data_IF_377287248602
#
_entry.id   IF_377287248602
#
_cell.length_a   1.000
_cell.length_b   1.000
_cell.length_c   1.000
_cell.angle_alpha   90.00
_cell.angle_beta   90.00
_cell.angle_gamma   90.00
#
_symmetry.space_group_name_H-M   'P 1'
#
loop_
_entity.id
_entity.type
_entity.pdbx_description
1 polymer ?
#
# COMPACT_ATOMS: atom_id res chain seq x y z
N UNK A 1 -1.06 34.68 -16.99
CA UNK A 1 -1.61 33.06 -17.52
C UNK A 1 -2.15 32.27 -16.41
N UNK A 2 -3.25 31.85 -16.69
CA UNK A 2 -4.72 31.34 -16.67
C UNK A 2 -3.65 29.79 -16.27
N UNK A 3 -4.15 29.24 -14.64
CA UNK A 3 -3.48 27.93 -14.44
C UNK A 3 -4.31 26.73 -15.70
N UNK A 4 -3.79 26.02 -15.79
CA UNK A 4 -4.40 25.15 -16.87
C UNK A 4 -5.42 24.31 -16.17
N UNK A 5 -6.25 23.68 -16.74
CA UNK A 5 -7.63 23.10 -16.01
C UNK A 5 -7.56 22.31 -15.24
N UNK A 6 -8.12 21.88 -14.32
CA UNK A 6 -7.73 20.36 -13.77
C UNK A 6 -8.03 19.54 -14.58
N UNK A 7 -7.09 18.18 -14.11
CA UNK A 7 -7.14 16.76 -14.77
C UNK A 7 -8.07 16.16 -13.96
N UNK A 8 -9.69 15.84 -14.99
CA UNK A 8 -10.79 15.35 -14.17
C UNK A 8 -10.41 13.62 -14.41
N UNK A 9 -11.03 13.21 -13.20
CA UNK A 9 -10.59 11.46 -13.43
C UNK A 9 -11.84 10.87 -12.69
N UNK A 10 -12.05 10.22 -13.02
CA UNK A 10 -13.27 9.38 -12.54
C UNK A 10 -12.39 7.73 -11.97
N UNK A 11 -12.39 8.08 -10.78
CA UNK A 11 -11.50 7.45 -9.74
C UNK A 11 -12.94 6.04 -9.29
N UNK A 12 -12.02 5.08 -9.50
CA UNK A 12 -13.07 3.23 -9.82
C UNK A 12 -12.49 2.49 -8.74
N UNK A 13 -13.15 2.75 -7.52
CA UNK A 13 -12.72 1.76 -5.94
C UNK A 13 -13.62 0.61 -5.24
N UNK A 14 -12.98 -0.42 -5.13
CA UNK A 14 -14.22 -1.12 -4.15
C UNK A 14 -13.65 -1.56 -2.88
N UNK A 15 -12.98 -0.59 -2.71
CA UNK A 15 -12.07 -0.49 -1.24
C UNK A 15 -12.08 1.04 -0.61
N UNK A 16 -12.92 1.07 0.48
CA UNK A 16 -13.21 2.23 1.21
C UNK A 16 -13.71 2.06 2.32
N UNK A 17 -13.02 3.47 3.22
CA UNK A 17 -13.58 3.12 4.83
C UNK A 17 -15.03 2.89 5.40
N UNK A 18 -15.46 3.46 4.07
CA UNK A 18 -17.26 3.29 4.83
C UNK A 18 -18.01 2.09 4.35
N UNK A 19 -16.99 1.14 2.75
CA UNK A 19 -17.16 -0.14 2.55
C UNK A 19 -16.90 -0.88 3.63
N UNK A 20 -16.00 -0.97 4.24
CA UNK A 20 -14.84 -1.50 4.95
C UNK A 20 -15.84 -2.46 6.24
N UNK A 21 -15.99 -3.61 6.16
CA UNK A 21 -16.76 -4.80 7.65
C UNK A 21 -15.94 -4.35 8.80
N UNK A 22 -14.70 -3.69 8.39
CA UNK A 22 -13.61 -3.90 9.71
C UNK A 22 -12.74 -2.36 9.09
N UNK A 23 -13.23 -1.92 10.91
CA UNK A 23 -13.15 -0.44 10.67
C UNK A 23 -11.30 -0.22 10.22
N UNK A 24 -10.74 0.57 9.49
CA UNK A 24 -9.73 1.25 9.47
C UNK A 24 -8.85 0.39 8.12
N UNK A 25 -9.29 -0.15 7.30
CA UNK A 25 -8.96 -1.35 6.23
C UNK A 25 -8.19 -0.21 4.51
N UNK A 26 -9.12 0.86 4.40
CA UNK A 26 -9.13 1.76 3.27
C UNK A 26 -8.30 2.97 3.10
N UNK A 27 -7.58 3.23 4.42
CA UNK A 27 -7.03 4.73 4.64
C UNK A 27 -6.63 5.41 3.82
N UNK A 28 -5.18 4.05 2.95
CA UNK A 28 -4.46 5.13 1.66
C UNK A 28 -5.07 4.84 0.41
N UNK A 29 -6.23 4.31 0.07
CA UNK A 29 -7.19 5.09 -1.46
C UNK A 29 -7.65 6.38 -0.52
N UNK A 30 -8.37 6.26 -0.01
CA UNK A 30 -9.15 7.77 0.55
C UNK A 30 -7.75 8.83 0.57
N UNK A 31 -6.40 8.41 1.41
CA UNK A 31 -5.71 9.58 1.64
C UNK A 31 -4.76 9.94 0.52
N UNK A 32 -4.91 9.06 -0.20
CA UNK A 32 -4.34 8.76 -1.97
C UNK A 32 -5.69 10.15 -3.04
N UNK A 33 -6.68 9.73 -2.61
CA UNK A 33 -7.87 10.76 -3.30
C UNK A 33 -7.76 12.32 -2.81
N UNK A 34 -7.36 12.41 -1.40
CA UNK A 34 -7.38 13.39 -0.63
C UNK A 34 -6.33 14.51 -1.12
N UNK A 35 -5.34 13.87 -1.07
CA UNK A 35 -3.70 14.62 -1.51
C UNK A 35 -3.65 15.07 -3.02
N UNK A 36 -4.60 13.96 -4.03
CA UNK A 36 -4.89 14.27 -5.55
C UNK A 36 -5.92 14.96 -5.74
N UNK A 37 -6.66 15.46 -4.71
CA UNK A 37 -7.91 16.81 -5.03
C UNK A 37 -6.54 17.87 -4.48
N UNK A 38 -6.18 17.84 -3.11
CA UNK A 38 -5.25 19.13 -3.09
C UNK A 38 -4.12 19.55 -3.33
N UNK A 39 -3.84 18.76 -4.88
CA UNK A 39 -2.98 18.71 -5.54
C UNK A 39 -3.46 19.31 -6.91
N UNK A 40 -4.85 19.60 -7.31
CA UNK A 40 -6.13 20.28 -8.21
C UNK A 40 -6.01 19.15 -9.49
N UNK A 41 -6.76 18.08 -8.61
CA UNK A 41 -7.29 17.37 -9.77
C UNK A 41 -8.57 16.65 -9.20
N UNK A 42 -9.47 16.84 -10.52
CA UNK A 42 -10.81 16.55 -9.80
C UNK A 42 -11.09 15.59 -10.37
N UNK A 43 -11.22 14.89 -8.81
CA UNK A 43 -11.81 13.31 -8.70
C UNK A 43 -13.25 13.07 -8.36
N UNK A 44 -13.92 12.44 -9.46
CA UNK A 44 -15.24 11.78 -9.39
C UNK A 44 -14.88 10.81 -8.70
N UNK A 45 -15.33 9.88 -7.72
CA UNK A 45 -15.14 8.71 -6.87
C UNK A 45 -16.60 8.04 -7.09
N UNK A 46 -16.00 6.51 -7.71
CA UNK A 46 -16.82 5.87 -7.77
C UNK A 46 -16.91 4.51 -7.14
N UNK A 47 -17.55 4.31 -5.55
CA UNK A 47 -17.28 3.24 -4.93
C UNK A 47 -18.09 2.66 -5.13
N UNK A 48 -17.86 0.92 -4.66
CA UNK A 48 -18.75 -0.65 -4.75
C UNK A 48 -18.66 -1.52 -3.74
N UNK A 49 -19.56 -1.93 -3.16
CA UNK A 49 -19.08 -3.04 -2.79
C UNK A 49 -19.08 -4.28 -3.28
N UNK A 50 -17.66 -5.09 -4.23
CA UNK A 50 -17.75 -5.65 -5.04
C UNK A 50 -17.72 -7.52 -4.88
N UNK A 51 -16.96 -7.35 -3.07
CA UNK A 51 -16.39 -8.61 -2.26
C UNK A 51 -17.57 -9.66 -2.59
N UNK A 52 -17.38 -10.69 -3.56
CA UNK A 52 -17.60 -12.00 -3.58
C UNK A 52 -19.26 -12.10 -4.50
N UNK A 53 -19.57 -11.17 -5.03
CA UNK A 53 -20.87 -10.96 -5.07
C UNK A 53 -21.17 -10.74 -6.79
N UNK A 54 -20.80 -11.48 -8.20
CA UNK A 54 -20.77 -10.41 -8.66
C UNK A 54 -22.04 -9.79 -9.97
N UNK A 55 -23.29 -9.80 -9.00
CA UNK A 55 -24.23 -9.49 -9.16
C UNK A 55 -23.90 -7.33 -9.46
N UNK A 56 -23.41 -7.46 -7.95
CA UNK A 56 -22.72 -6.28 -7.65
C UNK A 56 -21.93 -5.52 -8.35
N UNK A 57 -20.98 -6.39 -9.42
CA UNK A 57 -20.18 -6.20 -10.45
C UNK A 57 -20.80 -5.71 -11.56
N UNK A 58 -21.71 -6.05 -11.72
CA UNK A 58 -22.33 -5.99 -12.85
C UNK A 58 -23.60 -4.86 -13.01
N UNK A 59 -23.81 -4.25 -11.79
CA UNK A 59 -24.70 -3.32 -11.79
C UNK A 59 -23.51 -2.09 -11.19
N UNK A 60 -22.59 -2.28 -11.17
CA UNK A 60 -21.57 -1.63 -11.13
C UNK A 60 -21.16 -0.94 -12.34
N UNK A 61 -20.44 -1.64 -13.29
CA UNK A 61 -20.25 -1.66 -14.44
C UNK A 61 -21.45 -1.23 -15.51
N UNK A 62 -22.45 -1.57 -15.58
CA UNK A 62 -23.50 -0.10 -15.63
C UNK A 62 -23.72 0.84 -15.15
N UNK A 63 -23.68 1.59 -14.09
CA UNK A 63 -23.50 2.45 -13.90
C UNK A 63 -21.95 2.83 -14.35
N UNK A 64 -20.80 2.59 -14.26
CA UNK A 64 -19.71 3.15 -14.82
C UNK A 64 -19.92 3.58 -15.90
N UNK A 65 -20.87 2.69 -16.68
CA UNK A 65 -20.97 2.50 -18.46
C UNK A 65 -21.21 3.85 -18.34
N UNK A 66 -22.94 3.86 -17.93
CA UNK A 66 -23.94 5.29 -18.04
C UNK A 66 -22.52 6.34 -17.97
N UNK A 67 -21.86 6.99 -16.52
CA UNK A 67 -21.32 7.67 -16.43
C UNK A 67 -20.27 7.79 -17.41
N UNK A 68 -19.60 6.93 -17.94
CA UNK A 68 -18.91 7.54 -19.46
C UNK A 68 -19.51 7.82 -20.73
N UNK A 69 -20.47 7.39 -20.85
CA UNK A 69 -21.73 7.82 -21.96
C UNK A 69 -21.32 9.48 -21.85
N UNK A 70 -21.57 9.84 -20.90
CA UNK A 70 -20.60 11.50 -20.88
C UNK A 70 -19.68 11.93 -21.02
N UNK A 71 -18.91 11.55 -21.71
CA UNK A 71 -16.95 11.14 -22.52
C UNK A 71 -16.47 12.86 -21.94
N UNK A 72 -17.25 14.17 -22.17
CA UNK A 72 -16.98 15.26 -21.55
C UNK A 72 -16.70 15.41 -20.22
N UNK A 73 -17.30 14.63 -19.45
CA UNK A 73 -17.57 14.81 -18.15
C UNK A 73 -15.91 14.36 -17.26
N UNK A 74 -14.77 13.29 -18.02
CA UNK A 74 -13.79 12.95 -17.81
C UNK A 74 -12.14 12.48 -18.59
N UNK A 75 -11.53 13.05 -18.31
CA UNK A 75 -10.50 12.95 -19.05
C UNK A 75 -9.56 11.87 -18.65
N UNK A 76 -9.56 11.30 -18.21
CA UNK A 76 -9.52 9.54 -17.57
C UNK A 76 -10.06 8.71 -16.49
N UNK A 77 -9.97 7.46 -16.64
CA UNK A 77 -10.67 6.62 -15.57
C UNK A 77 -8.96 5.97 -14.85
N UNK A 78 -9.65 6.27 -13.40
CA UNK A 78 -8.15 5.34 -12.74
C UNK A 78 -8.92 4.19 -11.88
N UNK A 79 -8.59 3.23 -12.02
CA UNK A 79 -9.04 2.40 -11.10
C UNK A 79 -8.22 1.39 -10.51
N UNK A 80 -8.64 1.42 -9.10
CA UNK A 80 -7.95 1.16 -7.68
C UNK A 80 -8.00 -0.95 -7.89
N UNK A 81 -7.51 -1.42 -7.96
CA UNK A 81 -7.02 -2.93 -8.06
C UNK A 81 -7.43 -3.58 -9.23
N UNK A 82 -6.74 -4.13 -9.96
CA UNK A 82 -6.90 -4.91 -11.35
C UNK A 82 -8.71 -5.15 -11.33
N UNK A 83 -9.43 -5.88 -10.41
CA UNK A 83 -10.74 -5.99 -10.77
C UNK A 83 -11.77 -4.84 -11.08
N UNK A 84 -11.20 -3.63 -10.48
CA UNK A 84 -12.29 -2.63 -10.22
C UNK A 84 -11.75 -2.36 -11.94
N UNK A 85 -10.78 -2.22 -12.49
CA UNK A 85 -10.28 -2.14 -13.95
C UNK A 85 -11.49 -2.70 -14.82
N UNK A 86 -12.09 -3.88 -14.78
CA UNK A 86 -12.64 -4.63 -15.68
C UNK A 86 -14.61 -3.55 -15.59
N UNK A 87 -14.62 -2.73 -14.53
CA UNK A 87 -15.47 -1.95 -15.13
C UNK A 87 -15.61 -0.73 -15.93
N UNK A 88 -14.05 -0.15 -16.27
CA UNK A 88 -13.81 0.74 -17.36
C UNK A 88 -13.46 -0.21 -18.91
N UNK A 89 -14.49 -1.46 -19.07
CA UNK A 89 -14.01 -2.31 -20.19
C UNK A 89 -15.93 -2.12 -20.57
N UNK A 90 -15.85 -2.00 -22.02
CA UNK A 90 -14.74 -1.78 -22.96
C UNK A 90 -14.14 -0.25 -22.72
N UNK A 91 -12.90 -0.39 -23.05
CA UNK A 91 -12.41 1.28 -22.55
C UNK A 91 -12.82 2.45 -23.91
N UNK A 92 -13.47 3.48 -23.36
CA UNK A 92 -13.62 4.85 -23.78
C UNK A 92 -12.91 5.95 -23.60
N UNK A 93 -12.36 5.97 -22.40
CA UNK A 93 -11.57 7.20 -21.77
C UNK A 93 -9.63 6.31 -21.46
N UNK A 94 -8.66 7.21 -21.44
CA UNK A 94 -7.74 6.53 -21.11
C UNK A 94 -7.81 5.85 -20.15
N UNK A 95 -7.03 5.09 -19.61
CA UNK A 95 -7.15 3.99 -18.51
C UNK A 95 -5.94 3.57 -17.80
N UNK A 96 -5.82 4.52 -16.39
CA UNK A 96 -4.73 3.94 -15.46
C UNK A 96 -5.10 2.92 -14.23
N UNK A 97 -4.47 1.73 -14.22
CA UNK A 97 -5.02 1.25 -13.33
C UNK A 97 -3.53 0.86 -11.90
N UNK A 98 -4.03 0.96 -10.62
CA UNK A 98 -3.15 0.79 -9.42
C UNK A 98 -3.42 -0.57 -9.09
N UNK A 99 -2.08 -1.79 -8.60
CA UNK A 99 -2.36 -3.23 -8.69
C UNK A 99 -1.18 -2.92 -7.20
N UNK A 100 -2.05 -3.81 -5.90
CA UNK A 100 -1.74 -3.14 -4.84
C UNK A 100 -1.18 -4.85 -3.87
N UNK A 101 -1.70 -5.81 -4.63
CA UNK A 101 -1.05 -6.89 -3.96
C UNK A 101 -2.33 -8.26 -4.29
N UNK A 102 -3.15 -8.42 -3.41
CA UNK A 102 -3.98 -9.38 -3.61
C UNK A 102 -4.83 -9.78 -5.14
N UNK A 103 -4.90 -8.52 -5.88
CA UNK A 103 -4.95 -8.49 -7.01
C UNK A 103 -4.67 -9.26 -8.15
N UNK A 104 -3.02 -9.19 -8.17
CA UNK A 104 -1.70 -9.40 -8.91
C UNK A 104 -1.66 -11.35 -8.26
N UNK A 105 -1.13 -11.34 -6.97
CA UNK A 105 -1.04 -12.71 -5.99
C UNK A 105 -1.81 -13.63 -5.98
N UNK A 106 -3.57 -12.88 -5.84
CA UNK A 106 -4.59 -13.93 -5.52
C UNK A 106 -4.92 -13.69 -3.12
N UNK A 107 -6.26 -13.65 -3.61
CA UNK A 107 -6.81 -13.86 -2.02
C UNK A 107 -6.82 -14.99 -1.23
N UNK A 108 -5.77 -15.15 -0.07
CA UNK A 108 -5.71 -16.21 0.26
C UNK A 108 -7.19 -16.22 1.39
N UNK A 109 -7.65 -17.61 1.95
CA UNK A 109 -8.40 -17.80 3.21
C UNK A 109 -7.84 -17.13 4.31
N UNK A 110 -9.09 -16.16 5.08
CA UNK A 110 -8.57 -16.29 6.22
C UNK A 110 -8.48 -17.81 7.28
N UNK A 111 -9.50 -18.43 7.21
CA UNK A 111 -9.56 -19.79 7.58
C UNK A 111 -8.71 -20.66 7.22
N UNK A 112 -8.27 -21.39 6.56
CA UNK A 112 -7.04 -22.25 5.78
C UNK A 112 -6.01 -21.56 5.05
N UNK A 113 -5.28 -20.19 5.14
CA UNK A 113 -4.23 -19.70 4.77
C UNK A 113 -3.66 -20.05 3.27
N UNK A 114 -5.05 -20.47 2.48
CA UNK A 114 -4.74 -21.13 1.43
C UNK A 114 -5.58 -20.23 -0.21
N UNK A 115 -5.19 -20.17 -1.03
CA UNK A 115 -5.73 -19.49 -2.38
C UNK A 115 -7.25 -19.84 -2.07
N UNK A 116 -8.26 -19.22 -2.37
CA UNK A 116 -9.64 -19.22 -2.24
C UNK A 116 -9.78 -19.26 -4.28
N UNK A 117 -10.69 -20.26 -4.88
CA UNK A 117 -11.01 -20.40 -6.05
C UNK A 117 -11.43 -18.28 -6.75
N UNK A 118 -12.19 -17.78 -5.97
CA UNK A 118 -12.17 -16.42 -6.58
C UNK A 118 -10.67 -15.84 -6.61
N UNK A 119 -9.86 -16.09 -5.69
CA UNK A 119 -8.39 -15.33 -5.11
C UNK A 119 -7.08 -16.12 -6.58
N UNK A 120 -7.61 -17.00 -7.46
CA UNK A 120 -7.13 -17.52 -8.18
C UNK A 120 -7.54 -17.28 -9.90
N UNK A 121 -8.42 -16.71 -9.68
CA UNK A 121 -8.97 -16.03 -10.84
C UNK A 121 -8.81 -14.33 -11.01
N UNK A 122 -8.66 -13.72 -9.78
CA UNK A 122 -8.31 -11.98 -9.66
C UNK A 122 -6.84 -11.64 -10.37
N UNK A 123 -5.89 -13.03 -10.47
CA UNK A 123 -4.57 -12.58 -10.97
C UNK A 123 -4.69 -12.50 -12.77
N UNK A 124 -5.24 -13.40 -12.78
CA UNK A 124 -5.89 -13.92 -13.96
C UNK A 124 -6.84 -12.16 -15.15
N UNK A 125 -7.83 -12.08 -14.26
CA UNK A 125 -8.80 -10.89 -14.60
C UNK A 125 -7.80 -10.07 -14.73
N UNK A 126 -7.15 -9.36 -13.75
CA UNK A 126 -6.20 -8.35 -13.64
C UNK A 126 -5.35 -8.21 -14.69
N UNK A 127 -4.71 -9.36 -15.51
CA UNK A 127 -3.48 -9.44 -16.27
C UNK A 127 -4.07 -9.15 -17.82
N UNK A 128 -5.98 -9.79 -17.93
CA UNK A 128 -6.73 -8.84 -18.93
C UNK A 128 -6.71 -7.60 -18.81
N UNK A 129 -7.25 -7.18 -17.70
CA UNK A 129 -7.40 -5.71 -17.48
C UNK A 129 -5.72 -4.68 -18.12
N UNK A 130 -4.75 -5.30 -17.26
CA UNK A 130 -3.59 -4.83 -17.98
C UNK A 130 -3.00 -4.71 -19.29
N UNK A 131 -3.46 -5.16 -20.07
CA UNK A 131 -3.29 -5.29 -21.31
C UNK A 131 -3.94 -4.40 -21.84
N UNK A 132 -5.21 -3.89 -21.64
CA UNK A 132 -5.67 -2.60 -21.85
C UNK A 132 -5.73 -1.07 -21.41
N UNK A 133 -5.37 -1.75 -20.16
CA UNK A 133 -4.72 -0.05 -19.62
C UNK A 133 -3.91 0.70 -20.51
N UNK A 134 -3.75 2.02 -20.48
CA UNK A 134 -2.78 2.70 -20.82
C UNK A 134 -1.28 3.06 -20.13
N UNK A 135 -1.79 2.74 -18.82
CA UNK A 135 -0.53 2.98 -17.59
C UNK A 135 -1.13 1.94 -16.42
N UNK A 136 -0.11 1.17 -16.41
CA UNK A 136 -0.25 0.42 -15.01
C UNK A 136 0.97 1.03 -14.15
N UNK A 137 0.12 0.60 -12.82
CA UNK A 137 1.20 1.07 -11.57
C UNK A 137 0.78 0.20 -10.41
N UNK A 138 2.35 -0.36 -10.06
CA UNK A 138 2.23 -1.45 -9.09
C UNK A 138 2.41 -0.64 -8.08
N UNK A 139 2.31 -1.25 -6.76
CA UNK A 139 3.02 -0.86 -5.25
C UNK A 139 4.51 -1.42 -5.09
N UNK A 140 5.22 -2.52 -5.90
CA UNK A 140 6.14 -3.17 -5.85
C UNK A 140 7.00 -3.35 -6.94
N UNK A 141 8.25 -3.68 -6.92
CA UNK A 141 8.74 -4.18 -8.15
C UNK A 141 8.57 -5.43 -8.41
N UNK A 142 8.11 -6.29 -7.16
CA UNK A 142 7.85 -7.59 -7.14
C UNK A 142 6.42 -8.18 -7.83
N UNK A 143 5.75 -6.57 -7.42
CA UNK A 143 3.93 -7.00 -8.38
C UNK A 143 4.50 -6.72 -9.35
N UNK A 144 5.33 -6.08 -9.85
CA UNK A 144 5.07 -5.94 -11.70
C UNK A 144 5.78 -7.05 -12.58
N UNK A 145 6.61 -7.74 -11.85
CA UNK A 145 6.88 -9.04 -12.28
C UNK A 145 5.46 -10.73 -12.41
N UNK A 146 4.54 -10.02 -11.41
CA UNK A 146 3.35 -10.54 -11.66
C UNK A 146 2.29 -10.16 -12.86
N UNK A 147 2.68 -9.33 -13.31
CA UNK A 147 1.98 -8.97 -14.77
C UNK A 147 2.02 -10.19 -15.86
N UNK A 148 2.06 -8.88 -16.94
CA UNK A 148 1.96 -9.83 -18.44
C UNK A 148 3.84 -9.76 -18.41
N UNK A 149 3.95 -10.90 -19.45
CA UNK A 149 5.40 -10.03 -20.08
C UNK A 149 5.32 -9.13 -21.06
N UNK A 150 6.87 -8.35 -21.04
CA UNK A 150 6.65 -6.90 -21.50
C UNK A 150 5.62 -5.89 -21.21
N UNK A 151 5.08 -5.99 -20.18
CA UNK A 151 4.57 -4.98 -19.08
C UNK A 151 5.87 -4.05 -18.31
N UNK A 152 5.58 -2.61 -18.98
CA UNK A 152 6.55 -2.10 -18.53
C UNK A 152 5.68 -1.00 -17.39
N UNK A 153 5.36 -1.48 -16.47
CA UNK A 153 4.61 -0.85 -15.53
C UNK A 153 5.25 0.58 -14.50
N UNK A 154 4.91 1.30 -14.21
CA UNK A 154 5.46 2.47 -13.03
C UNK A 154 5.15 2.37 -11.62
N UNK A 155 6.62 1.83 -11.47
CA UNK A 155 6.68 1.46 -9.66
C UNK A 155 6.10 2.35 -8.97
N UNK A 156 5.21 3.08 -8.49
CA UNK A 156 5.08 3.64 -7.91
C UNK A 156 3.66 3.34 -6.23
N UNK A 157 5.30 3.21 -4.64
CA UNK A 157 4.23 2.74 -3.69
C UNK A 157 3.17 3.61 -3.32
N UNK A 158 2.28 3.10 -2.23
CA UNK A 158 1.39 4.11 -1.48
C UNK A 158 2.32 5.13 -0.51
N UNK A 159 1.94 6.05 -0.47
CA UNK A 159 2.82 7.22 0.13
C UNK A 159 2.49 7.27 1.73
N UNK A 160 3.13 7.87 2.51
CA UNK A 160 3.16 8.09 3.67
C UNK A 160 3.30 9.39 4.45
N UNK A 161 1.62 9.79 4.71
CA UNK A 161 1.34 11.29 5.60
C UNK A 161 2.63 11.46 6.75
N UNK A 162 4.10 12.08 6.50
CA UNK A 162 4.73 12.30 7.31
C UNK A 162 4.40 13.28 8.23
N UNK A 163 2.97 14.07 8.33
CA UNK A 163 2.91 15.45 9.02
C UNK A 163 2.16 14.67 10.33
N UNK A 164 1.65 13.71 10.28
CA UNK A 164 0.69 12.22 10.63
C UNK A 164 1.63 11.75 11.35
N UNK A 165 2.64 10.59 10.89
CA UNK A 165 4.04 9.75 11.43
C UNK A 165 4.52 10.58 11.54
N UNK A 166 4.70 11.43 12.50
CA UNK A 166 5.77 12.52 12.95
C UNK A 166 6.63 11.93 14.11
N UNK A 167 7.87 12.62 14.28
CA UNK A 167 8.29 11.85 15.75
C UNK A 167 7.99 12.30 16.75
N UNK A 168 7.67 11.84 17.85
CA UNK A 168 7.07 12.07 19.01
C UNK A 168 8.44 11.01 20.13
N UNK A 169 8.52 12.26 21.36
CA UNK A 169 9.09 11.23 22.77
C UNK A 169 8.50 10.45 23.22
N UNK A 170 8.87 8.78 23.14
CA UNK A 170 8.72 7.75 23.83
C UNK A 170 7.57 8.17 25.03
N UNK A 171 8.26 8.80 25.67
CA UNK A 171 7.97 8.81 27.18
C UNK A 171 6.47 9.53 27.16
N UNK A 172 6.50 10.23 25.92
CA UNK A 172 5.20 11.33 25.80
C UNK A 172 4.12 10.32 25.40
N UNK A 173 4.26 9.32 24.07
CA UNK A 173 3.43 8.61 23.69
C UNK A 173 2.97 7.71 24.18
N UNK A 174 3.98 7.37 25.22
CA UNK A 174 3.33 6.12 26.26
C UNK A 174 2.29 6.31 27.68
N UNK A 175 2.87 7.88 27.80
CA UNK A 175 1.76 8.28 28.95
C UNK A 175 0.72 9.06 28.21
N UNK A 176 0.34 8.99 26.89
CA UNK A 176 -0.35 9.01 26.19
C UNK A 176 -1.66 8.16 26.02
N UNK A 177 -1.21 6.50 25.92
CA UNK A 177 -1.74 5.74 25.95
C UNK A 177 -2.28 4.76 26.93
N UNK A 178 -1.21 5.19 27.87
CA UNK A 178 -1.62 4.38 29.26
C UNK A 178 -0.64 3.59 29.26
N UNK A 179 0.39 3.50 28.72
CA UNK A 179 0.89 1.89 28.33
C UNK A 179 2.03 2.56 29.60
N UNK A 180 3.05 1.66 29.54
CA UNK A 180 4.46 1.13 31.07
C UNK A 180 5.18 2.06 30.42
N UNK A 181 5.84 3.07 31.29
CA UNK A 181 6.99 3.71 31.20
C UNK A 181 8.31 3.47 31.10
N UNK A 182 8.16 2.05 31.99
CA UNK A 182 9.24 0.97 31.83
C UNK A 182 8.94 -0.34 31.20
N UNK A 183 10.08 -0.99 30.19
CA UNK A 183 9.90 -2.21 29.83
C UNK A 183 10.23 -1.79 28.00
N UNK A 184 9.90 -3.01 27.91
CA UNK A 184 10.29 -3.12 26.46
C UNK A 184 9.02 -3.73 25.66
N UNK A 185 8.62 -2.60 24.66
CA UNK A 185 7.28 -2.76 24.10
C UNK A 185 7.02 -3.49 22.45
N UNK A 186 6.62 -4.31 22.33
CA UNK A 186 7.02 -5.34 20.84
C UNK A 186 5.35 -4.79 20.19
N UNK A 187 5.26 -4.15 19.35
CA UNK A 187 4.32 -3.37 18.38
C UNK A 187 3.82 -4.73 17.27
N UNK A 188 2.39 -5.06 16.91
CA UNK A 188 2.26 -5.93 16.41
C UNK A 188 1.06 -5.04 15.87
N UNK A 189 0.66 -4.76 14.27
CA UNK A 189 -0.43 -4.37 13.77
C UNK A 189 -0.95 -5.18 12.59
N UNK A 190 -2.38 -5.31 13.04
CA UNK A 190 -3.04 -6.54 12.17
C UNK A 190 -4.20 -6.94 12.74
N UNK A 191 -5.31 -7.56 12.34
CA UNK A 191 -6.02 -8.99 13.01
C UNK A 191 -5.15 -9.84 13.48
N UNK A 192 -5.82 -10.15 14.93
CA UNK A 192 -5.36 -11.25 15.83
C UNK A 192 -5.76 -12.71 14.93
N UNK A 193 -6.96 -12.45 14.08
CA UNK A 193 -7.39 -13.45 13.15
C UNK A 193 -7.07 -14.66 11.68
N UNK A 194 -6.44 -12.88 11.12
CA UNK A 194 -6.01 -12.83 9.97
C UNK A 194 -4.58 -14.22 10.24
N UNK A 195 -5.31 -14.94 9.28
CA UNK A 195 -4.00 -16.68 9.16
C UNK A 195 -3.06 -15.59 8.15
N UNK A 196 -2.77 -14.83 7.32
CA UNK A 196 -1.92 -14.09 6.60
C UNK A 196 -1.17 -13.19 7.09
N UNK A 197 -1.47 -12.29 8.60
CA UNK A 197 -0.45 -11.97 9.63
C UNK A 197 0.00 -12.43 10.47
N UNK A 198 -0.37 -13.38 10.61
CA UNK A 198 0.36 -14.65 11.96
C UNK A 198 0.21 -13.64 13.07
N UNK A 199 -0.42 -13.09 13.82
CA UNK A 199 -0.80 -12.60 15.08
C UNK A 199 0.24 -13.75 16.09
N UNK A 200 -0.41 -14.92 15.92
CA UNK A 200 0.02 -16.29 16.71
C UNK A 200 1.64 -16.32 16.66
N UNK A 201 2.07 -16.12 15.69
CA UNK A 201 3.60 -16.54 15.26
C UNK A 201 4.37 -15.20 16.09
N UNK A 202 4.03 -14.22 15.97
CA UNK A 202 4.20 -13.03 16.49
C UNK A 202 4.19 -13.20 18.11
N UNK A 203 3.23 -13.72 18.42
CA UNK A 203 3.29 -13.88 20.02
C UNK A 203 4.07 -14.93 20.52
N UNK A 204 4.58 -15.80 19.85
CA UNK A 204 5.27 -17.25 20.33
C UNK A 204 6.55 -16.61 20.14
N UNK A 205 6.98 -16.23 19.46
CA UNK A 205 8.35 -15.14 18.85
C UNK A 205 8.39 -14.60 20.39
N UNK A 206 7.72 -13.66 20.61
CA UNK A 206 7.89 -12.38 22.07
C UNK A 206 7.80 -13.52 23.29
N UNK A 207 7.11 -14.76 23.50
CA UNK A 207 7.45 -15.48 24.38
C UNK A 207 8.64 -16.10 24.66
N UNK A 208 9.43 -16.20 23.33
CA UNK A 208 10.70 -17.08 23.15
C UNK A 208 11.36 -15.76 23.70
N UNK A 209 11.40 -14.56 23.16
CA UNK A 209 12.27 -13.20 24.05
C UNK A 209 12.21 -12.91 25.40
N UNK A 210 11.38 -13.33 26.13
CA UNK A 210 10.98 -13.03 27.26
C UNK A 210 12.20 -13.93 28.43
N UNK A 211 12.32 -14.97 27.72
CA UNK A 211 12.90 -15.87 28.70
C UNK A 211 14.69 -15.07 28.57
N UNK A 212 14.97 -14.09 27.96
CA UNK A 212 16.42 -13.54 27.90
C UNK A 212 16.18 -12.12 28.15
N UNK A 213 14.91 -11.57 27.42
CA UNK A 213 14.14 -9.79 28.27
C UNK A 213 13.37 -9.77 28.41
N UNK A 214 12.81 -8.91 29.22
CA UNK A 214 11.18 -8.53 29.62
C UNK A 214 10.84 -7.91 28.15
N UNK A 215 10.01 -8.24 27.94
CA UNK A 215 8.91 -7.81 26.27
C UNK A 215 7.51 -7.89 26.58
N UNK A 216 6.94 -6.86 26.01
CA UNK A 216 5.69 -7.58 26.38
C UNK A 216 5.22 -6.84 24.49
N UNK A 217 4.12 -7.64 24.12
CA UNK A 217 3.83 -6.94 22.80
C UNK A 217 2.11 -6.67 22.89
N UNK A 218 2.07 -5.78 22.03
CA UNK A 218 1.30 -4.76 22.06
C UNK A 218 0.25 -4.34 20.78
N UNK A 219 -0.81 -5.02 20.95
CA UNK A 219 -1.97 -5.55 19.96
C UNK A 219 -2.18 -4.15 18.86
N UNK A 220 -2.02 -3.32 17.97
CA UNK A 220 -2.34 -3.02 17.34
C UNK A 220 -3.87 -2.80 16.38
N UNK A 221 -4.50 -3.13 17.03
CA UNK A 221 -6.02 -4.21 16.03
C UNK A 221 -7.29 -2.82 16.56
N UNK A 222 -8.32 -2.71 15.47
CA UNK A 222 -9.61 -1.75 15.96
C UNK A 222 -8.86 -0.50 16.57
N UNK A 223 -7.63 0.35 16.01
CA UNK A 223 -7.16 1.65 16.32
C UNK A 223 -7.24 2.43 15.47
N UNK A 224 -7.77 3.84 16.03
CA UNK A 224 -8.04 4.22 14.95
C UNK A 224 -7.16 4.79 14.10
N UNK A 225 -6.71 5.47 13.12
CA UNK A 225 -5.68 5.50 12.38
C UNK A 225 -4.89 6.72 12.82
N UNK A 226 -5.52 7.59 13.48
CA UNK A 226 -4.94 8.74 14.10
C UNK A 226 -4.25 8.87 14.93
N UNK A 227 -4.64 7.38 16.37
CA UNK A 227 -3.39 7.19 16.98
C UNK A 227 -2.17 6.18 16.95
N UNK A 228 -2.41 5.52 15.37
CA UNK A 228 -1.33 4.84 15.50
C UNK A 228 0.22 5.13 15.10
N UNK A 229 0.47 6.89 15.34
CA UNK A 229 1.15 7.16 15.10
C UNK A 229 2.23 7.14 17.14
N UNK A 230 1.06 7.24 17.78
CA UNK A 230 1.80 6.86 19.28
C UNK A 230 2.20 5.69 19.39
N UNK A 231 1.47 5.10 19.08
CA UNK A 231 1.98 3.48 19.49
C UNK A 231 3.45 3.14 18.27
N UNK A 232 3.71 3.51 17.17
CA UNK A 232 4.61 3.56 16.44
C UNK A 232 5.91 4.69 17.61
N UNK A 233 5.87 5.51 17.95
CA UNK A 233 6.45 6.36 18.88
C UNK A 233 6.45 5.31 20.48
N UNK A 234 5.20 4.56 20.51
CA UNK A 234 5.39 4.14 22.25
C UNK A 234 6.70 3.12 22.44
N UNK A 235 6.54 2.24 21.25
CA UNK A 235 7.09 0.88 20.91
C UNK A 235 8.49 1.27 20.71
N UNK A 236 8.95 0.01 21.29
CA UNK A 236 10.71 -0.38 20.29
C UNK A 236 11.13 -0.85 19.32
N UNK A 237 9.68 -2.01 18.96
CA UNK A 237 10.03 -2.55 17.66
C UNK A 237 8.78 -2.78 17.13
N UNK A 238 8.45 -2.92 15.87
CA UNK A 238 7.41 -3.56 15.00
C UNK A 238 8.04 -4.74 14.93
N UNK A 239 6.99 -5.95 14.91
CA UNK A 239 7.32 -7.16 14.31
C UNK A 239 6.19 -7.43 13.39
N UNK A 240 6.57 -7.73 11.97
CA UNK A 240 6.00 -8.09 11.07
C UNK A 240 5.91 -9.46 10.66
N UNK A 241 5.06 -10.59 10.73
CA UNK A 241 5.22 -11.41 10.45
C UNK A 241 3.91 -12.12 9.21
N UNK A 242 3.70 -11.22 8.54
CA UNK A 242 2.57 -11.18 7.42
C UNK A 242 3.13 -12.25 6.43
N UNK A 243 2.48 -13.10 5.58
CA UNK A 243 3.02 -14.22 4.84
C UNK A 243 2.74 -13.82 3.39
N UNK A 244 2.07 -12.66 3.17
CA UNK A 244 1.71 -12.17 1.90
C UNK A 244 1.59 -10.62 1.59
N UNK A 245 2.11 -9.55 1.11
CA UNK A 245 2.22 -8.51 1.34
C UNK A 245 2.82 -7.87 -0.10
N UNK A 246 1.99 -6.61 -0.54
CA UNK A 246 2.52 -5.93 -1.98
C UNK A 246 3.67 -5.16 -1.45
N UNK A 247 3.44 -4.49 -1.04
CA UNK A 247 4.02 -3.09 -0.26
C UNK A 247 3.26 -2.44 0.88
N UNK A 248 3.61 -2.99 2.44
CA UNK A 248 2.97 -2.92 3.57
C UNK A 248 3.32 -1.67 4.14
N UNK A 249 1.70 -0.85 4.12
CA UNK A 249 2.14 0.65 4.73
C UNK A 249 2.20 0.92 6.40
N UNK A 250 2.02 -0.38 7.25
CA UNK A 250 3.09 -0.45 8.37
C UNK A 250 3.87 -0.39 9.00
N UNK A 251 5.15 -0.88 7.78
CA UNK A 251 6.39 -0.89 8.03
C UNK A 251 6.64 0.08 7.37
N UNK A 252 6.27 0.67 6.30
CA UNK A 252 6.93 2.39 5.51
C UNK A 252 6.31 3.61 7.11
N UNK A 253 5.13 3.60 8.01
CA UNK A 253 4.75 3.80 8.97
C UNK A 253 5.46 3.70 10.18
N UNK A 254 6.27 2.71 10.72
CA UNK A 254 7.20 2.62 11.89
C UNK A 254 8.46 3.46 11.31
N UNK A 255 8.90 3.27 9.82
CA UNK A 255 10.53 3.64 9.42
C UNK A 255 9.77 5.09 9.46
N UNK A 256 8.90 5.58 9.31
CA UNK A 256 8.58 6.97 9.48
C UNK A 256 8.65 7.47 11.29
N UNK A 257 8.27 6.79 11.78
CA UNK A 257 8.46 6.96 13.08
C UNK A 257 9.68 6.63 13.42
N UNK A 258 10.74 6.31 12.79
CA UNK A 258 12.08 6.19 13.56
C UNK A 258 12.12 4.98 14.20
N UNK A 259 10.72 3.71 14.39
CA UNK A 259 10.63 2.53 14.92
C UNK A 259 11.32 1.34 14.38
N UNK A 260 11.87 1.05 14.69
CA UNK A 260 13.43 -0.41 14.46
C UNK A 260 11.76 -1.64 13.81
N UNK A 261 12.11 -2.15 12.81
CA UNK A 261 11.31 -3.13 12.80
C UNK A 261 12.29 -4.74 12.32
N UNK A 262 11.32 -5.36 12.77
CA UNK A 262 11.58 -6.90 12.66
C UNK A 262 10.45 -7.72 11.88
N UNK A 263 10.88 -8.50 10.61
CA UNK A 263 10.17 -8.70 9.77
C UNK A 263 10.41 -9.89 9.17
N UNK A 264 9.04 -10.77 8.43
CA UNK A 264 9.37 -12.31 7.51
C UNK A 264 9.65 -10.97 6.26
N UNK A 265 10.61 -12.15 5.19
CA UNK A 265 10.65 -11.67 3.79
C UNK A 265 9.59 -11.85 3.17
N UNK A 266 9.22 -10.64 3.21
CA UNK A 266 7.66 -10.41 2.20
C UNK A 266 7.67 -8.91 1.48
N UNK A 267 6.80 -9.39 0.27
CA UNK A 267 6.75 -7.90 -0.53
C UNK A 267 7.87 -7.26 -0.82
N UNK A 268 7.78 -6.44 -0.82
CA UNK A 268 8.90 -5.09 -0.59
C UNK A 268 10.05 -4.54 0.35
N UNK A 269 9.81 -5.83 1.66
CA UNK A 269 9.85 -5.50 2.75
C UNK A 269 11.88 -5.89 2.99
N UNK A 270 12.47 -6.61 2.23
CA UNK A 270 13.35 -6.89 2.42
C UNK A 270 14.50 -5.96 1.89
N UNK A 271 13.67 -5.11 0.57
CA UNK A 271 14.22 -3.97 0.12
C UNK A 271 14.19 -2.47 0.91
N UNK A 272 13.48 -2.44 1.71
CA UNK A 272 12.96 -1.60 2.53
C UNK A 272 13.63 -1.43 4.07
N UNK A 273 14.19 -2.57 4.56
CA UNK A 273 14.88 -2.57 5.60
C UNK A 273 16.41 -2.71 5.33
N UNK A 274 16.57 -2.88 3.58
CA UNK A 274 18.12 -3.21 3.42
C UNK A 274 19.18 -1.59 3.90
N UNK A 275 20.14 -2.05 4.82
CA UNK A 275 20.79 -1.12 5.14
C UNK A 275 20.72 0.34 6.18
N UNK A 276 19.49 -0.21 6.90
CA UNK A 276 18.41 0.73 8.01
C UNK A 276 19.38 -0.61 8.97
N UNK A 277 20.08 0.90 10.07
CA UNK A 277 20.71 0.00 11.41
C UNK A 277 19.53 -0.30 12.16
N UNK A 278 19.58 -1.19 13.22
CA UNK A 278 18.07 -1.54 13.84
C UNK A 278 17.32 -2.15 13.31
N UNK A 279 17.27 -2.68 12.20
CA UNK A 279 16.20 -2.92 11.44
C UNK A 279 16.65 -4.72 10.53
N UNK A 280 15.79 -5.81 11.30
CA UNK A 280 16.11 -7.28 10.39
C UNK A 280 14.82 -7.73 9.63
N UNK A 281 15.74 -8.40 8.81
CA UNK A 281 14.56 -9.88 8.52
C UNK A 281 14.58 -10.97 8.61
N UNK A 282 14.36 -11.19 9.36
CA UNK A 282 14.58 -13.23 9.59
C UNK A 282 14.81 -14.07 8.64
N UNK A 283 15.28 -15.04 8.94
CA UNK A 283 16.41 -15.75 7.89
C UNK A 283 14.91 -16.82 6.99
N UNK A 284 14.36 -16.98 8.25
CA UNK A 284 12.84 -18.05 8.26
C UNK A 284 11.66 -17.49 9.07
N UNK A 285 10.45 -18.37 8.95
CA UNK A 285 9.49 -17.95 9.45
C UNK A 285 8.84 -19.06 10.61
N UNK A 286 10.38 -19.10 10.96
CA UNK A 286 10.03 -19.99 12.40
C UNK A 286 10.12 -18.58 13.71
N UNK A 287 9.32 -19.03 14.69
CA UNK A 287 9.04 -18.32 16.15
C UNK A 287 10.89 -17.88 17.27
N UNK A 288 11.67 -18.99 16.46
CA UNK A 288 12.84 -18.79 16.97
C UNK A 288 13.68 -17.84 16.57
N UNK A 289 13.25 -17.88 14.94
CA UNK A 289 14.11 -16.86 14.19
C UNK A 289 14.15 -15.83 14.22
N UNK A 290 12.91 -15.99 14.35
CA UNK A 290 12.08 -14.17 14.92
C UNK A 290 12.60 -13.36 16.28
N UNK A 291 12.28 -14.53 16.73
CA UNK A 291 12.94 -14.06 18.00
C UNK A 291 14.23 -13.45 18.43
N UNK A 292 15.29 -14.73 17.71
CA UNK A 292 16.47 -14.05 17.65
C UNK A 292 16.91 -12.72 17.14
N UNK A 293 16.53 -12.45 15.59
CA UNK A 293 16.41 -10.87 15.41
C UNK A 293 16.01 -9.73 16.71
N UNK A 294 14.06 -10.80 17.35
CA UNK A 294 13.85 -9.41 18.16
C UNK A 294 14.68 -9.22 19.61
N UNK A 295 15.59 -9.78 20.19
CA UNK A 295 16.53 -10.10 21.26
C UNK A 295 17.79 -9.51 20.25
N UNK A 296 18.30 -9.26 18.87
CA UNK A 296 19.54 -8.53 18.60
C UNK A 296 18.78 -6.82 18.89
N UNK A 297 17.80 -6.72 17.76
CA UNK A 297 17.22 -5.19 17.84
C UNK A 297 17.09 -4.71 19.02
N UNK A 298 15.98 -5.64 20.44
CA UNK A 298 15.79 -5.12 21.38
C UNK A 298 17.21 -4.56 22.57
N UNK A 299 17.54 -5.71 22.27
CA UNK A 299 19.05 -5.56 22.86
C UNK A 299 20.56 -4.18 22.58
N UNK A 300 19.86 -3.92 21.47
CA UNK A 300 20.57 -2.74 21.07
C UNK A 300 20.07 -1.39 21.17
N UNK A 301 18.96 -1.32 21.24
CA UNK A 301 18.54 -0.17 22.09
C UNK A 301 17.95 0.66 21.10
N UNK A 302 17.10 1.57 21.15
CA UNK A 302 17.20 3.18 20.38
C UNK A 302 16.26 2.86 19.19
N UNK A 303 16.26 4.18 18.51
CA UNK A 303 15.14 4.23 17.50
C UNK A 303 16.43 3.80 16.28
N UNK A 304 16.15 4.09 14.85
CA UNK A 304 16.65 4.17 13.95
C UNK A 304 16.57 5.35 13.18
N UNK A 305 17.72 5.47 11.92
CA UNK A 305 17.12 7.20 10.92
C UNK A 305 16.56 6.97 9.72
N UNK A 306 15.44 5.50 10.19
CA UNK A 306 14.50 5.44 8.55
C UNK A 306 14.12 6.68 8.20
N UNK A 307 13.66 7.64 8.87
CA UNK A 307 12.80 8.57 8.23
C UNK A 307 13.16 9.40 7.09
N UNK A 308 14.76 9.33 7.25
CA UNK A 308 14.98 10.35 5.88
C UNK A 308 14.52 9.74 4.77
N UNK A 309 14.94 8.06 4.38
CA UNK A 309 14.53 7.36 3.48
C UNK A 309 13.03 7.30 3.01
N UNK A 310 11.84 7.69 4.12
CA UNK A 310 10.78 7.66 4.11
C UNK A 310 10.46 9.13 3.11
N UNK A 311 11.82 10.16 3.01
CA UNK A 311 11.22 11.56 2.33
C UNK A 311 10.42 11.11 1.38
N UNK A 312 11.32 10.20 -0.10
CA UNK A 312 11.22 9.97 -0.63
C UNK A 312 9.51 9.43 -1.56
N UNK A 313 8.74 8.82 -0.22
CA UNK A 313 7.44 8.02 0.38
C UNK A 313 6.62 9.22 0.84
N UNK A 314 6.90 10.52 0.89
CA UNK A 314 6.12 11.42 1.23
C UNK A 314 4.26 11.38 0.32
N UNK A 315 3.68 11.79 0.78
CA UNK A 315 1.98 11.18 0.03
C UNK A 315 2.40 12.82 -0.99
N UNK A 316 3.27 13.26 -0.86
CA UNK A 316 2.88 14.55 -1.61
C UNK A 316 3.68 14.15 -3.11
N UNK A 317 4.81 13.67 -2.41
CA UNK A 317 5.69 13.06 -3.53
C UNK A 317 5.35 11.97 -4.55
N UNK A 318 4.30 10.99 -4.09
CA UNK A 318 3.79 9.75 -4.88
C UNK A 318 2.86 10.91 -5.15
N UNK A 319 1.80 11.95 -4.82
CA UNK A 319 1.38 12.70 -5.25
C UNK A 319 1.45 13.18 -6.58
N UNK A 320 2.76 13.37 -6.81
CA UNK A 320 3.16 14.35 -8.08
C UNK A 320 3.90 13.17 -9.35
N UNK A 321 4.13 11.84 -8.59
CA UNK A 321 4.09 10.69 -9.50
C UNK A 321 3.22 10.53 -10.40
N UNK A 322 2.03 10.44 -9.65
CA UNK A 322 0.68 9.71 -10.15
C UNK A 322 0.25 10.60 -11.04
N UNK A 323 0.20 12.17 -10.71
CA UNK A 323 -0.28 13.28 -11.43
C UNK A 323 0.67 12.70 -12.85
N UNK A 324 2.08 12.82 -12.72
CA UNK A 324 3.22 12.47 -13.88
C UNK A 324 2.78 11.75 -14.82
N UNK A 325 2.03 9.76 -14.96
CA UNK A 325 1.37 8.84 -15.14
C UNK A 325 0.43 9.57 -15.65
N UNK A 326 -0.77 10.59 -15.07
CA UNK A 326 -1.53 10.95 -15.67
C UNK A 326 -1.33 11.99 -17.13
N UNK A 327 -0.76 12.98 -17.00
CA UNK A 327 -0.07 13.68 -17.70
C UNK A 327 0.70 12.99 -19.19
N UNK A 328 1.45 11.89 -18.88
CA UNK A 328 2.01 10.80 -19.83
C UNK A 328 0.92 10.36 -20.85
N UNK A 329 -0.33 9.93 -20.05
CA UNK A 329 -0.92 8.96 -20.83
C UNK A 329 -1.91 9.68 -21.68
N UNK A 330 -2.06 11.23 -21.10
CA UNK A 330 -3.28 12.10 -21.64
C UNK A 330 -2.62 12.81 -23.05
N UNK A 331 -0.88 12.68 -22.77
CA UNK A 331 -0.28 13.27 -23.79
C UNK A 331 0.06 12.09 -24.90
N UNK A 332 -0.05 11.04 -24.62
CA UNK A 332 -0.24 9.98 -25.41
C UNK A 332 -2.04 9.73 -26.47
N UNK A 333 -2.95 9.88 -25.63
CA UNK A 333 -4.20 10.03 -26.11
C UNK A 333 -3.99 11.08 -27.17
N UNK A 334 -3.65 12.20 -26.55
CA UNK A 334 -3.64 13.20 -27.77
C UNK A 334 -3.23 13.71 -29.16
N UNK A 335 -1.93 12.65 -28.62
CA UNK A 335 -0.80 12.57 -30.05
C UNK A 335 -1.77 11.34 -31.04
N UNK A 336 -2.42 10.30 -30.66
CA UNK A 336 -3.03 9.33 -31.29
C UNK A 336 -4.69 10.00 -31.80
N UNK A 337 -5.01 11.04 -31.43
CA UNK A 337 -6.19 11.84 -31.78
C UNK A 337 -5.76 12.70 -33.29
N UNK A 338 -4.54 12.98 -32.81
CA UNK A 338 -4.45 14.58 -34.25
C UNK A 338 -2.74 13.81 -34.64
N UNK A 339 -3.01 12.41 -34.90
CA UNK A 339 -2.77 11.78 -36.47
C UNK A 339 -1.09 13.06 -36.75
N UNK A 340 0.23 11.92 -36.75
CA UNK A 340 1.58 12.35 -36.82
C UNK A 340 2.00 13.95 -36.04
N UNK A 341 3.28 13.37 -35.11
CA UNK A 341 4.16 14.70 -35.13
C UNK A 341 4.93 14.19 -33.55
N UNK A 342 6.32 14.18 -34.07
CA UNK A 342 7.56 13.58 -33.04
C UNK A 342 7.11 13.26 -31.46
N UNK A 343 7.40 12.28 -31.25
CA UNK A 343 8.00 11.52 -29.96
C UNK A 343 9.07 12.61 -28.81
N UNK A 344 8.25 13.53 -28.12
CA UNK A 344 9.00 14.29 -27.04
C UNK A 344 9.22 13.11 -25.94
N UNK A 345 10.45 12.56 -25.27
CA UNK A 345 11.13 11.70 -23.89
C UNK A 345 10.90 12.42 -22.92
N UNK A 346 10.33 12.15 -22.26
CA UNK A 346 10.05 12.65 -20.94
C UNK A 346 10.84 11.46 -20.18
N UNK A 347 11.80 12.33 -19.59
CA UNK A 347 12.60 11.42 -19.00
C UNK A 347 11.74 10.59 -17.41
N UNK A 348 12.76 9.50 -17.48
CA UNK A 348 12.42 8.76 -16.68
C UNK A 348 12.93 8.62 -14.92
N UNK A 349 12.52 8.20 -13.89
CA UNK A 349 12.64 8.59 -12.59
C UNK A 349 14.24 7.70 -12.40
N UNK A 350 15.50 8.49 -12.14
CA UNK A 350 16.51 7.61 -12.21
C UNK A 350 16.81 6.17 -12.34
N UNK A 351 16.71 5.36 -12.96
CA UNK A 351 16.99 3.39 -12.52
C UNK A 351 18.40 3.91 -12.04
N UNK A 352 18.28 3.26 -10.58
CA UNK A 352 19.39 3.03 -9.40
C UNK A 352 20.55 1.81 -10.55
N UNK A 353 21.20 1.78 -10.30
CA UNK A 353 22.94 1.10 -10.96
C UNK A 353 22.39 -0.25 -9.48
N UNK A 354 22.32 -1.20 -9.84
CA UNK A 354 23.37 -2.10 -8.63
C UNK A 354 24.28 -1.93 -8.93
N UNK A 355 24.67 -1.60 -7.66
CA UNK A 355 26.46 -1.82 -7.45
C UNK A 355 26.25 -2.76 -5.96
#
# INVERSE_FOLDING_TARGET
MTAPPPIRVLMITADWPDLADWGGTATFVSRQVDFLRAAGVSIDLFKFRGKGNPIRYASAWFEVQRRLLRRERYDLIHAQFGQSGLLALPKRLPLVVTYRGDDLEGVVSNKTGLLTPMGRLLPVLSRVVARQADANIVVSAHLGACLHRGAQPHVIPSGIDLKRFRLMPQAEARRHLGLPSEGRLVLFVGSPTSTRKRYDLACRAVEIVKQSLPADIVLGWGIPHDQMPYYMNACDVLVFTSRQEGSPNVVKEALACNLPVVSTGVGDVPERLRGIEGCEVAADDRAETIAASLVRVLSRGGRTTSRERMRELDENVITEWVIGVYRSVLAQAGHKAGGNGEAAQVGSPPSRSTA
#
